data_IF_827803554419
#
_entry.id   IF_827803554419
#
_cell.length_a   1.000
_cell.length_b   1.000
_cell.length_c   1.000
_cell.angle_alpha   90.00
_cell.angle_beta   90.00
_cell.angle_gamma   90.00
#
_symmetry.space_group_name_H-M   'P 1'
#
loop_
_entity.id
_entity.type
_entity.pdbx_description
1 polymer ?
#
# COMPACT_ATOMS: atom_id res chain seq x y z
N UNK A 1 12.39 5.31 25.87
CA UNK A 1 11.21 5.58 25.03
C UNK A 1 11.87 5.64 23.91
N UNK A 2 11.45 5.35 22.64
CA UNK A 2 11.87 5.02 21.25
C UNK A 2 11.82 6.61 20.99
N UNK A 3 12.61 7.40 19.99
CA UNK A 3 12.34 8.55 19.40
C UNK A 3 11.51 8.04 17.86
N UNK A 4 10.50 9.29 17.59
CA UNK A 4 9.31 8.85 16.26
C UNK A 4 10.20 9.20 15.18
N UNK A 5 11.61 10.32 15.33
CA UNK A 5 12.63 11.03 14.50
C UNK A 5 13.56 11.62 15.15
N UNK A 6 14.25 11.81 14.41
CA UNK A 6 14.97 13.33 14.78
C UNK A 6 15.47 14.23 14.19
N UNK A 7 15.79 15.61 14.57
CA UNK A 7 16.49 16.25 14.25
C UNK A 7 17.49 16.11 13.17
N UNK A 8 18.01 17.23 12.37
CA UNK A 8 19.43 17.15 11.68
C UNK A 8 20.19 17.18 12.67
N UNK A 9 20.23 17.34 13.81
CA UNK A 9 21.60 17.93 14.97
C UNK A 9 21.37 16.48 15.65
N UNK A 10 20.38 15.09 15.23
CA UNK A 10 20.71 13.82 16.36
C UNK A 10 19.92 13.82 17.83
N UNK A 11 18.97 15.60 17.35
CA UNK A 11 18.22 15.19 19.28
C UNK A 11 16.92 14.86 18.91
N UNK A 12 16.19 13.95 19.63
CA UNK A 12 15.37 12.99 19.85
C UNK A 12 13.92 13.65 19.62
N UNK A 13 12.87 13.14 18.42
CA UNK A 13 11.84 14.12 18.25
C UNK A 13 10.01 13.14 18.53
N UNK A 14 9.44 13.57 19.44
CA UNK A 14 8.01 12.76 19.63
C UNK A 14 7.20 13.42 19.15
N UNK A 15 6.58 12.82 18.33
CA UNK A 15 5.54 13.17 17.69
C UNK A 15 4.44 13.69 18.76
N UNK A 16 4.43 12.93 19.95
CA UNK A 16 3.32 13.02 20.98
C UNK A 16 3.41 14.61 21.61
N UNK A 17 4.54 15.05 21.70
CA UNK A 17 5.19 16.04 22.36
C UNK A 17 4.36 17.55 22.01
N UNK A 18 4.07 17.89 20.92
CA UNK A 18 3.65 18.87 19.85
C UNK A 18 1.98 18.86 20.23
N UNK A 19 1.49 20.35 20.15
CA UNK A 19 0.21 20.41 20.17
C UNK A 19 -0.03 20.50 18.57
N UNK A 20 -1.40 20.68 18.41
CA UNK A 20 -1.91 20.79 17.15
C UNK A 20 -1.26 21.91 15.62
N UNK A 21 -1.36 22.99 16.75
CA UNK A 21 -0.50 23.92 16.09
C UNK A 21 1.20 24.07 15.79
N UNK A 22 1.89 23.64 17.08
CA UNK A 22 3.28 23.77 17.20
C UNK A 22 3.77 22.62 15.55
N UNK A 23 2.44 21.49 15.84
CA UNK A 23 2.78 20.11 14.49
C UNK A 23 2.49 20.60 13.35
N UNK A 24 1.61 21.86 12.84
CA UNK A 24 1.50 22.10 11.72
C UNK A 24 2.37 23.54 11.04
N UNK A 25 3.25 23.99 12.42
CA UNK A 25 3.77 24.76 12.06
C UNK A 25 5.14 24.08 11.58
N UNK A 26 5.76 22.67 12.29
CA UNK A 26 6.52 21.65 12.53
C UNK A 26 6.77 21.19 10.64
N UNK A 27 5.26 21.09 10.64
CA UNK A 27 5.23 20.35 8.86
C UNK A 27 5.41 21.65 8.28
N UNK A 28 5.47 23.10 8.34
CA UNK A 28 5.32 23.72 7.10
C UNK A 28 7.01 24.36 7.06
N UNK A 29 7.64 24.05 8.76
CA UNK A 29 9.13 23.98 8.30
C UNK A 29 9.68 22.55 7.65
N UNK A 30 9.28 21.55 7.90
CA UNK A 30 10.09 20.34 7.45
C UNK A 30 9.62 20.08 5.54
N UNK A 31 8.58 21.18 5.11
CA UNK A 31 8.50 21.64 3.69
C UNK A 31 9.68 22.57 3.00
N UNK A 32 9.92 23.67 3.88
CA UNK A 32 10.84 24.29 3.61
C UNK A 32 12.64 23.79 3.34
N UNK A 33 12.16 23.27 4.60
CA UNK A 33 13.60 22.31 5.19
C UNK A 33 14.05 21.01 4.88
N UNK A 34 14.18 20.60 3.65
CA UNK A 34 13.91 18.82 3.61
C UNK A 34 14.78 17.87 4.55
N UNK A 35 15.87 18.69 5.03
CA UNK A 35 16.79 17.91 5.80
C UNK A 35 16.47 18.17 7.59
N UNK A 36 15.30 18.50 7.66
CA UNK A 36 14.94 19.11 9.22
C UNK A 36 15.04 18.04 9.82
N UNK A 37 14.29 17.03 9.57
CA UNK A 37 14.10 15.77 10.49
C UNK A 37 14.40 14.51 9.42
N UNK A 38 14.56 13.78 10.24
CA UNK A 38 15.06 11.92 9.88
C UNK A 38 14.90 11.26 10.26
N UNK A 39 15.10 9.75 9.80
CA UNK A 39 14.43 8.53 10.72
C UNK A 39 15.25 7.92 11.39
N UNK A 40 15.14 7.29 12.63
CA UNK A 40 16.20 7.29 13.04
C UNK A 40 16.53 6.09 12.52
N UNK A 41 15.60 4.92 12.00
CA UNK A 41 16.07 3.67 11.54
C UNK A 41 17.46 3.91 10.57
N UNK A 42 17.07 4.62 9.56
CA UNK A 42 18.12 4.67 8.34
C UNK A 42 18.28 6.01 7.63
N UNK A 43 17.91 7.69 8.97
CA UNK A 43 18.50 8.49 8.72
C UNK A 43 17.80 8.86 7.31
N UNK A 44 17.32 8.83 6.33
CA UNK A 44 16.66 9.19 5.54
C UNK A 44 15.48 10.51 6.06
N UNK A 45 15.33 11.33 5.24
CA UNK A 45 13.97 12.34 5.20
C UNK A 45 13.00 11.71 5.83
N UNK A 46 12.71 12.65 7.11
CA UNK A 46 11.42 12.07 7.86
C UNK A 46 10.17 13.21 7.59
N UNK A 47 9.10 12.74 6.83
CA UNK A 47 7.93 13.93 6.77
C UNK A 47 6.83 13.72 7.72
N UNK A 48 5.97 14.73 8.32
CA UNK A 48 5.42 15.09 9.07
C UNK A 48 3.95 14.95 8.61
N UNK A 49 3.44 14.15 9.16
CA UNK A 49 1.42 13.43 8.75
C UNK A 49 0.71 13.38 9.92
N UNK A 50 -0.31 13.66 9.40
CA UNK A 50 -1.49 14.01 10.33
C UNK A 50 -2.73 12.73 9.67
N UNK A 51 -2.93 11.76 10.85
CA UNK A 51 -4.41 10.98 10.33
C UNK A 51 -5.60 12.01 10.47
N UNK A 52 -6.32 11.02 9.64
CA UNK A 52 -8.00 11.07 9.81
C UNK A 52 -8.16 11.61 10.99
N UNK A 53 -7.89 11.10 11.70
CA UNK A 53 -8.37 11.01 13.41
C UNK A 53 -7.47 11.70 14.52
N UNK A 54 -6.57 12.75 13.86
CA UNK A 54 -5.80 13.71 14.18
C UNK A 54 -4.36 13.31 15.19
N UNK A 55 -4.58 12.03 15.26
CA UNK A 55 -2.69 11.40 15.39
C UNK A 55 -1.73 11.80 14.29
N UNK A 56 -0.88 12.28 15.07
CA UNK A 56 0.27 13.34 14.52
C UNK A 56 1.76 11.91 14.42
N UNK A 57 2.48 12.07 13.49
CA UNK A 57 3.53 10.95 13.28
C UNK A 57 4.43 11.32 12.11
N UNK A 58 5.90 10.84 12.80
CA UNK A 58 6.70 10.84 11.22
C UNK A 58 6.91 9.52 10.53
N UNK A 59 7.17 9.91 9.14
CA UNK A 59 6.66 8.89 8.19
C UNK A 59 8.55 8.86 7.19
N UNK A 60 8.94 7.80 6.54
CA UNK A 60 9.68 8.22 5.87
C UNK A 60 9.68 9.32 4.34
N UNK A 61 10.38 9.65 3.89
CA UNK A 61 9.85 10.71 2.47
C UNK A 61 9.74 9.81 1.64
N UNK A 62 10.66 8.76 1.38
CA UNK A 62 10.85 7.71 0.55
C UNK A 62 10.14 6.00 0.90
N UNK A 63 9.44 5.70 0.65
CA UNK A 63 8.56 4.77 0.60
C UNK A 63 9.64 3.48 1.35
N UNK A 64 10.91 3.40 0.52
CA UNK A 64 12.26 2.86 1.19
C UNK A 64 13.02 2.96 2.23
N UNK A 65 13.07 1.77 3.13
CA UNK A 65 14.22 2.25 4.31
C UNK A 65 14.84 0.95 4.60
N UNK A 66 16.34 0.66 3.80
CA UNK A 66 17.03 -0.29 3.62
C UNK A 66 17.41 -0.86 5.35
N UNK A 67 17.62 -0.14 6.27
CA UNK A 67 18.15 -0.30 7.26
C UNK A 67 16.69 -1.29 8.30
N UNK A 68 15.60 -0.68 8.66
CA UNK A 68 14.79 -1.31 8.99
C UNK A 68 14.61 -2.69 8.41
N UNK A 69 15.36 -3.44 9.66
CA UNK A 69 14.68 -5.32 9.15
C UNK A 69 13.90 -5.41 8.56
N UNK A 70 13.46 -6.27 7.51
CA UNK A 70 12.70 -6.78 6.77
C UNK A 70 11.37 -7.92 7.58
N UNK A 71 10.23 -7.69 7.60
CA UNK A 71 9.72 -8.05 9.00
C UNK A 71 9.36 -9.55 8.48
N UNK A 72 9.01 -10.15 9.61
CA UNK A 72 8.39 -11.68 9.37
C UNK A 72 7.04 -11.79 8.69
N UNK A 73 6.20 -10.76 8.59
CA UNK A 73 5.52 -11.10 8.02
C UNK A 73 5.41 -10.09 6.40
N UNK A 74 6.41 -9.78 6.05
CA UNK A 74 6.58 -9.07 4.94
C UNK A 74 7.49 -10.09 3.87
N UNK A 75 8.90 -11.00 4.82
CA UNK A 75 9.65 -11.96 3.84
C UNK A 75 8.58 -13.52 3.96
N UNK A 76 7.40 -13.85 4.97
CA UNK A 76 6.42 -14.52 4.71
C UNK A 76 5.45 -14.31 3.54
N UNK A 77 5.03 -12.84 3.50
CA UNK A 77 4.41 -12.54 2.51
C UNK A 77 5.05 -12.97 1.01
N UNK A 78 6.19 -12.51 1.06
CA UNK A 78 7.06 -12.76 -0.54
C UNK A 78 6.83 -14.10 -0.82
N UNK A 79 7.75 -14.49 0.00
CA UNK A 79 7.98 -16.19 -0.23
C UNK A 79 6.31 -17.15 -0.65
N UNK A 80 5.71 -16.94 0.27
CA UNK A 80 3.83 -17.29 0.08
C UNK A 80 3.82 -16.72 -1.32
N UNK A 81 3.80 -15.70 -1.92
CA UNK A 81 3.86 -15.24 -3.65
C UNK A 81 4.47 -15.74 -4.58
N UNK A 82 5.61 -15.73 -3.95
CA UNK A 82 6.74 -16.46 -4.61
C UNK A 82 6.35 -18.05 -5.17
N UNK A 83 5.92 -18.57 -4.14
CA UNK A 83 5.62 -20.22 -4.15
C UNK A 83 4.37 -20.36 -4.96
N UNK A 84 3.34 -19.60 -4.48
CA UNK A 84 1.83 -19.83 -5.23
C UNK A 84 2.39 -18.91 -7.16
N UNK A 85 2.87 -18.44 -7.27
CA UNK A 85 3.37 -17.86 -9.09
C UNK A 85 4.19 -19.38 -9.28
N UNK A 86 5.27 -19.90 -8.78
CA UNK A 86 5.39 -20.60 -9.26
C UNK A 86 5.01 -21.65 -9.42
N UNK A 87 3.82 -22.14 -8.62
CA UNK A 87 2.98 -23.13 -8.70
C UNK A 87 1.91 -22.92 -9.90
N UNK A 88 1.63 -21.69 -10.30
CA UNK A 88 1.12 -20.70 -11.63
C UNK A 88 1.84 -21.10 -13.30
N UNK A 89 3.06 -22.08 -12.86
CA UNK A 89 4.07 -21.99 -13.70
C UNK A 89 5.04 -20.23 -14.29
N UNK A 90 4.06 -19.65 -13.80
CA UNK A 90 5.43 -18.19 -13.61
C UNK A 90 6.71 -17.83 -13.21
N UNK A 91 6.92 -17.05 -13.57
CA UNK A 91 8.69 -17.22 -13.13
C UNK A 91 8.31 -15.54 -12.44
N UNK A 92 8.54 -15.35 -10.77
CA UNK A 92 8.36 -14.05 -10.36
C UNK A 92 9.75 -13.53 -10.07
N UNK A 93 10.17 -12.60 -10.12
CA UNK A 93 11.39 -11.68 -9.44
C UNK A 93 10.86 -11.05 -8.47
N UNK A 94 11.99 -10.97 -7.36
CA UNK A 94 11.63 -9.89 -6.17
C UNK A 94 12.69 -8.42 -6.29
N UNK A 95 12.00 -7.53 -5.68
CA UNK A 95 12.45 -6.09 -5.66
C UNK A 95 13.04 -5.36 -6.73
N UNK A 96 11.99 -5.62 -7.78
CA UNK A 96 12.75 -5.21 -9.32
C UNK A 96 12.87 -3.85 -9.31
N UNK A 97 13.27 -3.16 -9.73
CA UNK A 97 13.75 -1.82 -9.73
C UNK A 97 13.44 -1.67 -11.22
N UNK A 98 12.04 -0.36 -11.33
CA UNK A 98 11.41 -0.20 -12.83
C UNK A 98 11.57 1.86 -12.77
N UNK A 99 11.28 2.41 -13.99
CA UNK A 99 10.87 3.57 -13.78
C UNK A 99 12.32 4.68 -13.69
N UNK A 100 12.78 6.05 -14.57
CA UNK A 100 13.43 6.72 -14.48
C UNK A 100 12.58 8.31 -13.79
N UNK A 101 14.03 8.66 -13.59
CA UNK A 101 14.17 10.16 -12.68
C UNK A 101 13.33 10.19 -11.80
N UNK A 102 12.08 10.84 -11.53
CA UNK A 102 11.75 11.51 -10.20
C UNK A 102 10.12 10.23 -9.99
N UNK A 103 10.00 8.99 -10.91
CA UNK A 103 9.08 8.19 -11.34
C UNK A 103 9.55 5.96 -10.72
N UNK A 104 11.22 6.45 -10.84
CA UNK A 104 11.30 5.64 -10.18
C UNK A 104 10.55 4.99 -8.50
N UNK A 105 10.41 3.17 -9.00
CA UNK A 105 9.25 2.56 -8.71
C UNK A 105 10.56 1.45 -7.93
N UNK A 106 9.86 0.45 -6.90
CA UNK A 106 10.67 -1.05 -6.83
C UNK A 106 9.34 -1.92 -6.64
N UNK A 107 8.97 -2.72 -7.37
CA UNK A 107 8.06 -3.72 -6.58
C UNK A 107 8.66 -4.80 -6.04
N UNK A 108 7.97 -5.22 -4.60
CA UNK A 108 8.55 -6.13 -4.08
C UNK A 108 8.26 -7.71 -4.90
N UNK A 109 7.10 -7.92 -5.50
CA UNK A 109 7.42 -9.03 -6.16
C UNK A 109 6.77 -8.75 -8.00
N UNK A 110 7.71 -8.85 -9.13
CA UNK A 110 7.54 -8.73 -10.03
C UNK A 110 7.14 -9.95 -11.57
N UNK A 111 6.30 -9.93 -12.15
CA UNK A 111 5.97 -11.16 -13.34
C UNK A 111 5.40 -11.14 -14.16
N UNK A 112 5.64 -11.62 -15.31
CA UNK A 112 5.58 -11.25 -17.04
C UNK A 112 4.48 -12.73 -17.48
N UNK A 113 3.07 -12.27 -17.85
CA UNK A 113 2.19 -13.15 -18.51
C UNK A 113 1.79 -13.02 -19.90
N UNK A 114 2.05 -13.41 -20.63
CA UNK A 114 1.86 -12.79 -21.90
C UNK A 114 2.77 -11.46 -22.30
N UNK A 115 1.86 -10.74 -22.73
CA UNK A 115 2.56 -9.16 -22.37
C UNK A 115 1.76 -8.51 -21.51
N UNK A 116 1.81 -8.41 -20.81
CA UNK A 116 1.31 -8.20 -19.26
C UNK A 116 2.27 -8.18 -18.15
N UNK A 117 2.68 -6.79 -17.70
CA UNK A 117 4.09 -6.64 -16.55
C UNK A 117 3.11 -6.29 -15.82
N UNK A 118 3.08 -7.31 -14.27
CA UNK A 118 2.63 -7.39 -13.17
C UNK A 118 3.38 -7.19 -11.83
N UNK A 119 3.04 -6.24 -11.25
CA UNK A 119 3.86 -5.92 -9.94
C UNK A 119 2.52 -6.05 -8.58
N UNK A 120 3.11 -7.28 -7.91
CA UNK A 120 2.33 -7.39 -6.28
C UNK A 120 3.09 -6.77 -5.18
N UNK A 121 2.35 -5.51 -4.27
CA UNK A 121 2.70 -4.64 -3.35
C UNK A 121 2.83 -5.01 -2.58
N UNK A 122 3.18 -5.58 -0.96
CA UNK A 122 3.55 -6.01 0.25
C UNK A 122 3.39 -4.77 1.07
N UNK A 123 2.41 -3.91 1.50
CA UNK A 123 2.18 -2.75 2.33
C UNK A 123 2.02 -3.39 3.57
N UNK A 124 3.15 -3.03 4.62
CA UNK A 124 3.08 -3.45 6.11
C UNK A 124 2.68 -1.72 6.52
N UNK A 125 3.74 -1.16 6.50
CA UNK A 125 3.52 0.26 7.24
C UNK A 125 2.73 1.13 6.59
N UNK A 126 2.05 1.78 7.62
CA UNK A 126 1.12 2.94 7.29
C UNK A 126 1.28 3.68 6.05
N UNK A 127 0.63 3.90 5.13
CA UNK A 127 0.20 4.40 3.91
C UNK A 127 -0.95 5.29 3.56
N UNK A 128 -0.58 6.91 3.13
CA UNK A 128 -1.65 7.40 3.11
C UNK A 128 -2.70 7.04 1.51
N UNK A 129 -3.82 7.19 1.47
CA UNK A 129 -4.63 6.77 0.37
C UNK A 129 -3.94 7.81 -0.91
N UNK A 130 -3.52 8.81 -1.07
CA UNK A 130 -2.94 9.56 -1.93
C UNK A 130 -1.77 9.48 -2.46
N UNK A 131 -0.59 8.65 -1.32
CA UNK A 131 0.37 7.59 -1.77
C UNK A 131 0.05 6.27 -2.14
N UNK A 132 -0.63 5.58 -2.03
CA UNK A 132 -1.49 4.63 -2.67
C UNK A 132 -1.59 4.63 -3.81
N UNK A 133 -2.19 5.84 -4.85
CA UNK A 133 -2.84 6.51 -5.80
C UNK A 133 -1.52 7.02 -6.42
N UNK A 134 -0.80 7.99 -5.86
CA UNK A 134 0.62 8.20 -6.47
C UNK A 134 1.21 6.94 -7.03
N UNK A 135 1.37 5.70 -6.14
CA UNK A 135 2.41 4.58 -6.45
C UNK A 135 1.59 3.77 -7.77
N UNK A 136 0.74 3.84 -7.75
CA UNK A 136 -0.80 3.23 -8.87
C UNK A 136 -0.37 3.85 -10.29
N UNK A 137 -0.30 4.91 -10.34
CA UNK A 137 -0.20 6.05 -11.04
C UNK A 137 1.53 5.71 -11.79
N UNK A 138 1.99 5.88 -10.96
CA UNK A 138 3.82 5.52 -10.97
C UNK A 138 3.75 4.36 -12.05
N UNK A 139 3.41 2.91 -11.38
CA UNK A 139 3.18 1.70 -12.23
C UNK A 139 2.23 1.90 -13.61
N UNK A 140 1.42 2.15 -13.80
CA UNK A 140 0.65 2.54 -14.86
C UNK A 140 1.23 3.33 -15.69
N UNK A 141 2.18 4.53 -15.81
CA UNK A 141 3.18 4.92 -16.45
C UNK A 141 3.96 4.36 -17.38
N UNK A 142 4.40 3.14 -16.39
CA UNK A 142 4.99 2.04 -17.37
C UNK A 142 4.74 1.12 -17.87
N UNK A 143 3.26 0.74 -17.90
CA UNK A 143 2.44 -0.29 -18.17
C UNK A 143 2.53 -1.40 -17.33
N UNK A 144 2.90 -1.24 -16.24
CA UNK A 144 2.74 -2.48 -15.04
C UNK A 144 1.68 -1.88 -14.08
N UNK A 145 0.97 -3.12 -14.21
CA UNK A 145 0.05 -3.55 -13.77
C UNK A 145 -0.11 -3.47 -11.99
N UNK A 146 -0.50 -3.06 -11.29
CA UNK A 146 -0.06 -2.80 -9.92
C UNK A 146 -1.36 -3.19 -8.95
N UNK A 147 -1.13 -4.34 -7.93
CA UNK A 147 -2.00 -4.95 -6.84
C UNK A 147 -1.47 -5.02 -6.06
N UNK A 148 -2.35 -4.66 -4.57
CA UNK A 148 -1.38 -4.48 -3.34
C UNK A 148 -1.79 -5.34 -2.19
N UNK A 149 -1.07 -6.33 -1.76
CA UNK A 149 -1.22 -6.89 -0.67
C UNK A 149 -0.92 -6.24 1.14
N UNK A 150 -2.11 -5.91 1.47
CA UNK A 150 -1.93 -4.95 2.74
C UNK A 150 -1.98 -5.54 3.72
N UNK A 151 -1.42 -5.23 5.42
CA UNK A 151 -1.55 -5.99 6.62
C UNK A 151 -2.78 -5.55 7.10
N UNK A 152 -3.49 -6.00 8.23
CA UNK A 152 -4.64 -5.37 8.51
C UNK A 152 -4.97 -4.18 9.19
N UNK A 153 -3.53 -3.29 9.63
CA UNK A 153 -2.87 -2.33 10.51
C UNK A 153 -3.22 -1.41 9.48
N UNK A 154 -2.74 -1.78 7.73
CA UNK A 154 -2.69 -0.69 7.02
C UNK A 154 -4.11 -1.29 6.28
N UNK A 155 -4.75 -1.42 6.14
CA UNK A 155 -6.15 -1.85 5.74
C UNK A 155 -7.29 -1.01 6.24
N UNK A 156 -7.46 -0.71 7.98
CA UNK A 156 -8.38 0.20 8.66
C UNK A 156 -8.43 1.37 8.37
N UNK A 157 -7.08 1.67 8.33
CA UNK A 157 -7.31 3.35 7.68
C UNK A 157 -7.08 3.58 6.76
N UNK A 158 -6.77 2.69 5.58
CA UNK A 158 -7.33 3.18 4.27
C UNK A 158 -8.52 3.06 3.73
N UNK A 159 -9.41 2.04 4.55
CA UNK A 159 -10.60 1.52 3.99
C UNK A 159 -11.43 3.17 5.04
N UNK A 160 -11.30 3.79 5.64
CA UNK A 160 -11.83 4.97 6.07
C UNK A 160 -11.42 6.33 5.74
N UNK A 161 -10.30 5.96 4.92
CA UNK A 161 -10.01 6.71 4.05
C UNK A 161 -10.81 6.56 2.66
N UNK A 162 -11.28 5.90 1.87
CA UNK A 162 -11.35 5.56 0.89
C UNK A 162 -12.79 5.81 0.80
N UNK A 163 -13.41 5.40 2.08
CA UNK A 163 -14.90 5.55 2.14
C UNK A 163 -15.46 7.33 2.12
N UNK A 164 -14.47 8.10 3.23
CA UNK A 164 -14.45 9.35 3.11
C UNK A 164 -14.63 9.63 1.83
N UNK A 165 -13.44 9.51 1.25
CA UNK A 165 -13.38 10.42 -0.15
C UNK A 165 -14.43 10.40 -1.58
N UNK A 166 -15.22 8.70 -2.02
CA UNK A 166 -15.88 8.51 -2.50
C UNK A 166 -17.05 9.23 -1.51
N UNK A 167 -17.19 9.19 -0.53
CA UNK A 167 -18.48 10.12 -0.06
C UNK A 167 -18.81 11.80 0.18
N UNK A 168 -17.54 12.07 -0.32
CA UNK A 168 -17.48 13.80 -0.40
C UNK A 168 -17.75 13.37 -2.28
N UNK A 169 -16.81 13.03 -2.47
CA UNK A 169 -16.74 13.30 -4.45
C UNK A 169 -17.92 12.27 -5.23
N UNK A 170 -18.16 11.42 -4.72
CA UNK A 170 -19.12 10.64 -5.90
C UNK A 170 -20.57 10.71 -5.25
N UNK A 171 -20.73 10.41 -3.75
CA UNK A 171 -22.29 11.22 -3.13
C UNK A 171 -22.48 12.10 -2.89
N UNK A 172 -21.59 13.03 -3.06
CA UNK A 172 -22.17 14.69 -2.37
C UNK A 172 -22.57 14.40 -1.02
N UNK A 173 -22.01 13.70 -0.06
CA UNK A 173 -22.21 13.87 1.12
C UNK A 173 -23.71 13.20 1.44
N UNK A 174 -24.27 12.58 0.41
CA UNK A 174 -25.56 11.57 1.07
C UNK A 174 -24.83 9.94 1.00
N UNK A 175 -25.82 9.30 1.41
CA UNK A 175 -25.65 7.72 1.78
C UNK A 175 -25.74 7.04 0.96
N UNK A 176 -25.29 6.21 -0.10
CA UNK A 176 -25.97 5.37 -0.98
C UNK A 176 -27.16 4.47 -0.80
N UNK A 177 -28.06 4.29 -1.43
CA UNK A 177 -28.97 3.15 -1.15
C UNK A 177 -28.41 1.47 -1.02
N UNK A 178 -27.43 0.92 -1.49
CA UNK A 178 -27.04 -0.07 -1.51
C UNK A 178 -26.10 -0.26 -0.77
N UNK A 179 -25.32 0.61 0.04
CA UNK A 179 -24.20 0.97 1.10
C UNK A 179 -22.61 1.32 0.72
N UNK A 180 -21.97 1.58 1.01
CA UNK A 180 -20.62 2.12 1.32
C UNK A 180 -19.90 0.79 0.48
N UNK A 181 -19.08 0.80 -0.51
CA UNK A 181 -18.08 0.16 -0.89
C UNK A 181 -16.85 0.72 -0.46
N UNK A 182 -16.03 -0.21 0.26
CA UNK A 182 -14.54 0.12 0.31
C UNK A 182 -13.46 0.48 -0.40
N UNK A 183 -13.79 0.29 -1.51
CA UNK A 183 -12.89 -0.10 -2.87
C UNK A 183 -13.14 1.17 -3.82
N UNK A 184 -11.57 1.28 -4.58
CA UNK A 184 -11.72 2.43 -5.54
C UNK A 184 -11.38 1.44 -7.02
N UNK A 185 -12.26 2.00 -8.52
CA UNK A 185 -11.67 1.39 -9.53
C UNK A 185 -10.02 1.69 -9.64
N UNK A 186 -9.25 2.50 -8.92
CA UNK A 186 -7.90 2.91 -9.71
C UNK A 186 -7.08 1.48 -9.21
N UNK A 187 -7.36 1.12 -8.42
CA UNK A 187 -6.96 -0.24 -7.78
C UNK A 187 -7.50 -0.66 -7.13
N UNK A 188 -6.71 -2.28 -7.07
CA UNK A 188 -7.19 -3.52 -6.07
C UNK A 188 -6.34 -3.31 -4.79
N UNK A 189 -6.84 -3.80 -3.73
CA UNK A 189 -6.31 -4.22 -2.71
C UNK A 189 -6.90 -5.17 -1.67
N UNK A 190 -6.16 -6.03 -1.47
CA UNK A 190 -6.70 -7.31 -0.54
C UNK A 190 -5.70 -7.10 0.97
N UNK A 191 -6.24 -7.81 1.84
CA UNK A 191 -5.59 -8.16 3.42
C UNK A 191 -5.20 -9.42 3.22
N UNK A 192 -3.45 -9.58 3.42
CA UNK A 192 -2.84 -10.77 3.57
C UNK A 192 -2.79 -11.11 4.70
N UNK A 193 -3.18 -12.45 5.02
CA UNK A 193 -2.71 -12.98 6.42
C UNK A 193 -2.00 -14.39 6.43
N UNK A 194 -1.05 -14.17 6.09
CA UNK A 194 0.58 -15.24 6.17
C UNK A 194 0.07 -16.21 7.27
N UNK A 195 -0.62 -16.09 8.56
CA UNK A 195 -0.84 -16.74 9.51
C UNK A 195 -2.15 -17.75 9.43
N UNK A 196 -2.72 -17.28 8.45
CA UNK A 196 -4.20 -17.84 8.18
C UNK A 196 -4.59 -18.84 7.72
N UNK A 197 -5.36 -19.76 8.15
CA UNK A 197 -6.10 -20.74 7.36
C UNK A 197 -5.34 -20.49 5.69
N UNK A 198 -4.67 -21.49 5.20
CA UNK A 198 -4.11 -20.83 3.37
C UNK A 198 -5.44 -21.45 2.48
N UNK A 199 -6.36 -21.60 2.68
CA UNK A 199 -7.32 -22.01 1.35
C UNK A 199 -8.25 -20.80 1.75
N UNK A 200 -8.41 -19.65 3.24
CA UNK A 200 -8.87 -18.17 2.78
C UNK A 200 -7.97 -17.20 3.88
N UNK A 201 -6.55 -16.95 3.34
CA UNK A 201 -5.65 -16.15 3.40
C UNK A 201 -5.24 -14.53 3.29
N UNK A 202 -6.79 -14.46 2.04
CA UNK A 202 -6.60 -13.20 1.37
C UNK A 202 -7.90 -12.32 1.44
N UNK A 203 -8.66 -11.25 2.28
CA UNK A 203 -9.81 -10.85 2.42
C UNK A 203 -9.91 -9.35 1.52
N UNK A 204 -10.55 -8.91 0.46
CA UNK A 204 -10.61 -7.08 -0.06
C UNK A 204 -12.23 -7.33 0.43
N UNK A 205 -13.14 -6.31 0.34
CA UNK A 205 -14.46 -6.41 0.40
C UNK A 205 -15.01 -6.59 -0.73
N UNK A 206 -15.75 -7.40 -0.06
CA UNK A 206 -16.35 -8.77 -1.32
C UNK A 206 -15.76 -10.20 -2.15
N UNK A 207 -14.57 -9.94 -1.33
CA UNK A 207 -13.88 -10.97 -1.66
C UNK A 207 -12.83 -11.93 -0.93
N UNK A 208 -13.11 -13.05 -0.02
CA UNK A 208 -12.41 -14.09 0.29
C UNK A 208 -12.01 -15.20 -0.47
N UNK A 209 -10.93 -15.22 -0.40
CA UNK A 209 -10.13 -16.42 -1.42
C UNK A 209 -8.68 -16.86 -0.52
N UNK A 210 -8.05 -18.12 -1.85
CA UNK A 210 -6.63 -17.62 -1.14
C UNK A 210 -5.95 -16.66 -1.73
N UNK A 211 -4.74 -16.73 -1.37
CA UNK A 211 -3.84 -16.10 -2.11
C UNK A 211 -2.99 -17.14 -3.62
N UNK A 212 -3.62 -18.55 -3.55
CA UNK A 212 -3.55 -19.31 -4.77
C UNK A 212 -4.37 -18.68 -5.67
N UNK A 213 -5.93 -18.71 -5.62
CA UNK A 213 -6.67 -18.21 -6.03
C UNK A 213 -6.43 -17.27 -6.96
N UNK A 214 -5.98 -15.96 -5.86
CA UNK A 214 -6.37 -14.62 -5.88
C UNK A 214 -4.81 -14.42 -7.26
N UNK A 215 -3.79 -14.63 -6.85
CA UNK A 215 -2.89 -14.69 -8.29
C UNK A 215 -3.10 -15.77 -9.09
N UNK A 216 -3.52 -16.35 -9.43
CA UNK A 216 -4.44 -17.57 -10.78
C UNK A 216 -4.97 -16.14 -11.40
N UNK A 217 -5.95 -15.66 -10.71
CA UNK A 217 -6.84 -14.60 -11.58
C UNK A 217 -6.59 -13.52 -11.49
N UNK A 218 -5.69 -12.74 -11.04
CA UNK A 218 -4.51 -12.11 -11.71
C UNK A 218 -3.69 -12.60 -12.83
N UNK A 219 -3.14 -13.32 -12.53
CA UNK A 219 -2.21 -13.87 -13.49
C UNK A 219 -3.41 -14.36 -15.19
N UNK A 220 -4.19 -14.90 -15.19
CA UNK A 220 -5.62 -14.98 -15.99
C UNK A 220 -6.08 -13.87 -16.52
N UNK A 221 -6.22 -12.51 -15.62
CA UNK A 221 -6.88 -11.35 -15.60
C UNK A 221 -8.53 -11.54 -15.58
N UNK A 222 -8.55 -12.32 -14.65
CA UNK A 222 -10.37 -12.88 -14.15
C UNK A 222 -10.14 -11.65 -13.16
N UNK A 223 -9.77 -11.06 -12.34
CA UNK A 223 -9.23 -9.62 -11.36
C UNK A 223 -9.93 -8.78 -11.80
N UNK A 224 -11.36 -8.13 -11.97
CA UNK A 224 -11.62 -7.21 -12.51
C UNK A 224 -12.52 -6.15 -11.65
N UNK A 225 -12.62 -4.96 -12.03
CA UNK A 225 -13.49 -4.22 -11.48
C UNK A 225 -15.10 -4.24 -12.10
N UNK A 226 -15.94 -4.32 -11.57
CA UNK A 226 -17.33 -4.48 -11.64
C UNK A 226 -18.61 -3.76 -11.85
N UNK A 227 -17.78 -2.36 -11.45
CA UNK A 227 -18.89 -1.11 -11.64
C UNK A 227 -18.63 -0.64 -9.90
N UNK A 228 -18.33 -1.76 -8.95
CA UNK A 228 -19.22 -1.62 -7.70
C UNK A 228 -17.77 -1.87 -7.15
N UNK A 229 -16.99 -3.21 -7.20
CA UNK A 229 -15.85 -3.78 -6.29
C UNK A 229 -15.27 -4.29 -7.33
N UNK A 230 -14.11 -5.30 -6.45
CA UNK A 230 -12.81 -5.88 -7.68
C UNK A 230 -13.70 -7.19 -7.76
N UNK A 231 -14.08 -8.23 -8.19
CA UNK A 231 -14.58 -9.40 -7.56
C UNK A 231 -13.63 -10.52 -9.20
N UNK A 232 -13.18 -11.58 -8.57
CA UNK A 232 -12.54 -12.72 -9.93
C UNK A 232 -14.11 -13.13 -10.24
N UNK A 233 -14.07 -12.96 -11.69
CA UNK A 233 -15.39 -12.82 -12.64
C UNK A 233 -14.87 -14.25 -12.90
N UNK A 234 -16.12 -15.21 -12.69
CA UNK A 234 -16.11 -17.00 -12.83
C UNK A 234 -15.63 -17.14 -14.38
N UNK A 235 -15.30 -17.88 -14.96
CA UNK A 235 -14.80 -18.57 -15.86
C UNK A 235 -15.94 -18.09 -16.94
N UNK A 236 -15.89 -17.12 -17.51
CA UNK A 236 -17.00 -17.31 -19.62
C UNK A 236 -16.86 -18.37 -19.90
N UNK A 237 -17.77 -19.07 -19.12
CA UNK A 237 -17.92 -20.56 -19.84
C UNK A 237 -17.84 -20.37 -21.04
N UNK A 238 -16.50 -21.75 -21.87
CA UNK A 238 -16.64 -22.26 -22.99
C UNK A 238 -16.61 -21.70 -23.73
#
# INVERSE_FOLDING_TARGET
MTPDAFTHDDQPVYAGDYTTHEWDTLKAQSLENASAFKMGCCSSRAVLKTSINGLRFFAHYSDECATAPETKWHIAGKDMILGALNLCGVSPLVEVPGGIGKDRWKADVYFEVGDRKIAIELQRSYQHLRDFVRRQERYERYGVECYWLVRDEVAKPLCKSILRKRWIEEFNRTMPSDGFFVSLPTFFFGILNPEADAHVNVHSPRLSTSHLELLAAISNNDLRWNGQHWSITPDAAM
#
